data_IF_019363609130
#
_entry.id   IF_019363609130
#
_cell.length_a   1.000
_cell.length_b   1.000
_cell.length_c   1.000
_cell.angle_alpha   90.00
_cell.angle_beta   90.00
_cell.angle_gamma   90.00
#
_symmetry.space_group_name_H-M   'P 1'
#
loop_
_entity.id
_entity.type
_entity.pdbx_description
1 polymer ?
#
# COMPACT_ATOMS: atom_id res chain seq x y z
N UNK A 1 46.62 -67.32 -49.76
CA UNK A 1 47.64 -66.86 -50.01
C UNK A 1 48.02 -65.67 -49.50
N UNK A 2 48.87 -65.07 -48.87
CA UNK A 2 50.26 -65.98 -48.93
C UNK A 2 51.30 -65.23 -47.18
N UNK A 3 51.80 -65.84 -46.42
CA UNK A 3 53.46 -65.23 -45.66
C UNK A 3 53.80 -64.00 -46.26
N UNK A 4 54.93 -63.45 -45.86
CA UNK A 4 55.10 -63.82 -44.53
C UNK A 4 55.93 -62.84 -43.81
N UNK A 5 56.64 -62.70 -42.29
CA UNK A 5 58.00 -61.82 -42.02
C UNK A 5 59.15 -62.56 -42.38
N UNK A 6 60.50 -61.83 -42.43
CA UNK A 6 61.05 -61.39 -40.84
C UNK A 6 60.91 -59.43 -40.35
N UNK A 7 61.50 -59.30 -39.08
CA UNK A 7 62.64 -60.05 -38.26
C UNK A 7 64.20 -58.88 -39.01
N UNK A 8 64.25 -58.40 -37.67
CA UNK A 8 64.45 -58.59 -36.02
C UNK A 8 65.20 -57.55 -35.19
N UNK A 9 65.83 -57.63 -33.87
CA UNK A 9 66.57 -56.70 -32.98
C UNK A 9 66.56 -55.17 -33.09
N UNK A 10 66.69 -54.21 -32.19
CA UNK A 10 67.27 -54.48 -31.15
C UNK A 10 67.04 -53.20 -29.90
N UNK A 11 67.25 -53.27 -28.54
CA UNK A 11 66.93 -52.31 -27.75
C UNK A 11 67.89 -52.67 -26.56
N UNK A 12 67.88 -51.47 -25.37
CA UNK A 12 67.83 -49.82 -25.66
C UNK A 12 69.49 -49.47 -25.31
N UNK A 13 70.24 -49.03 -24.09
CA UNK A 13 70.16 -48.50 -22.86
C UNK A 13 70.77 -47.06 -22.22
N UNK A 14 69.94 -46.33 -21.76
CA UNK A 14 70.63 -45.57 -20.44
C UNK A 14 70.92 -44.39 -20.99
N UNK A 15 70.52 -43.11 -20.15
CA UNK A 15 71.05 -41.76 -20.44
C UNK A 15 69.91 -40.80 -19.52
N UNK A 16 70.41 -40.66 -18.42
CA UNK A 16 69.53 -39.13 -17.33
C UNK A 16 70.20 -38.02 -17.56
N UNK A 17 69.18 -37.14 -18.10
CA UNK A 17 69.39 -35.72 -18.33
C UNK A 17 67.87 -34.43 -17.77
N UNK A 18 67.61 -33.95 -16.32
CA UNK A 18 67.23 -33.42 -16.37
C UNK A 18 65.74 -32.62 -17.02
N UNK A 19 65.04 -31.76 -16.32
CA UNK A 19 64.07 -30.89 -16.49
C UNK A 19 65.00 -29.89 -16.80
N UNK A 20 64.28 -28.91 -17.83
CA UNK A 20 63.68 -27.01 -17.93
C UNK A 20 62.57 -27.14 -17.74
N UNK A 21 62.32 -25.90 -17.63
CA UNK A 21 61.07 -25.18 -16.53
C UNK A 21 60.37 -24.07 -17.42
N UNK A 22 59.59 -24.05 -18.08
CA UNK A 22 58.81 -23.47 -19.49
C UNK A 22 57.79 -22.67 -18.06
N UNK A 23 58.21 -21.38 -17.63
CA UNK A 23 57.46 -20.62 -17.03
C UNK A 23 56.44 -19.63 -17.15
N UNK A 24 54.92 -20.06 -17.80
CA UNK A 24 53.73 -19.54 -18.12
C UNK A 24 53.74 -18.70 -16.95
N UNK A 25 53.34 -17.27 -17.11
CA UNK A 25 53.05 -15.82 -16.62
C UNK A 25 51.82 -16.47 -15.98
N UNK A 26 51.35 -16.39 -14.77
CA UNK A 26 50.33 -16.01 -14.32
C UNK A 26 49.30 -14.78 -14.07
N UNK A 27 48.91 -14.22 -15.10
CA UNK A 27 48.20 -13.02 -15.23
C UNK A 27 47.33 -12.83 -14.19
N UNK A 28 47.32 -11.79 -13.00
CA UNK A 28 46.63 -11.48 -12.23
C UNK A 28 45.68 -10.52 -12.58
N UNK A 29 44.49 -11.65 -12.55
CA UNK A 29 43.06 -11.53 -12.85
C UNK A 29 42.53 -10.77 -11.45
N UNK A 30 42.24 -9.63 -11.13
CA UNK A 30 41.47 -9.12 -9.87
C UNK A 30 40.00 -10.36 -9.64
N UNK A 31 40.22 -10.17 -8.57
CA UNK A 31 38.44 -11.26 -8.18
C UNK A 31 37.66 -10.70 -8.72
N UNK A 32 36.62 -10.93 -9.00
CA UNK A 32 35.48 -10.75 -9.46
C UNK A 32 34.25 -10.49 -8.28
N UNK A 33 33.70 -8.71 -7.91
CA UNK A 33 33.30 -8.67 -6.99
C UNK A 33 31.81 -9.43 -6.58
N UNK A 34 31.77 -10.33 -5.40
CA UNK A 34 30.33 -11.05 -4.80
C UNK A 34 29.06 -10.49 -5.16
N UNK A 35 28.96 -11.72 -5.72
CA UNK A 35 27.37 -10.88 -6.72
C UNK A 35 26.50 -11.27 -5.54
N UNK A 36 26.22 -9.70 -4.77
CA UNK A 36 25.30 -9.49 -4.03
C UNK A 36 23.96 -9.37 -4.88
N UNK A 37 23.53 -10.59 -5.26
CA UNK A 37 22.02 -10.46 -5.93
C UNK A 37 20.84 -10.14 -4.43
N UNK A 38 20.25 -8.91 -4.52
CA UNK A 38 19.84 -8.32 -3.51
C UNK A 38 18.88 -9.71 -2.26
N UNK A 39 19.32 -9.58 -0.84
CA UNK A 39 18.85 -9.94 0.02
C UNK A 39 17.43 -9.32 -0.21
N UNK A 40 16.44 -9.86 -0.31
CA UNK A 40 15.43 -9.33 0.18
C UNK A 40 15.10 -8.27 1.76
N UNK A 41 14.99 -7.16 1.69
CA UNK A 41 14.57 -6.81 2.77
C UNK A 41 14.02 -7.56 4.17
N UNK A 42 14.33 -8.25 4.47
CA UNK A 42 14.18 -8.30 5.73
C UNK A 42 14.56 -7.23 6.71
N UNK A 43 13.53 -6.49 6.88
CA UNK A 43 13.66 -5.92 8.11
C UNK A 43 14.17 -6.27 9.13
N UNK A 44 14.90 -6.21 10.04
CA UNK A 44 15.90 -7.06 11.13
C UNK A 44 14.15 -7.40 12.06
N UNK A 45 13.70 -8.14 12.44
CA UNK A 45 12.50 -8.84 13.20
C UNK A 45 12.90 -9.19 14.14
N UNK A 46 13.36 -7.77 14.85
CA UNK A 46 14.50 -7.21 16.10
C UNK A 46 14.14 -8.68 16.90
N UNK A 47 15.30 -9.42 17.08
CA UNK A 47 15.62 -10.76 17.86
C UNK A 47 14.30 -11.38 18.07
N UNK A 48 13.63 -11.87 17.40
CA UNK A 48 11.85 -12.35 16.77
C UNK A 48 12.08 -13.82 17.78
N UNK A 49 13.23 -14.23 18.36
CA UNK A 49 13.05 -15.25 19.20
C UNK A 49 12.95 -14.66 20.87
N UNK A 50 12.83 -13.58 20.99
CA UNK A 50 12.74 -13.04 22.44
C UNK A 50 11.10 -12.84 22.89
N UNK A 51 10.35 -12.91 21.62
CA UNK A 51 8.72 -12.10 21.67
C UNK A 51 7.64 -13.64 21.69
N UNK A 52 8.61 -14.92 21.25
CA UNK A 52 7.71 -15.82 20.57
C UNK A 52 7.85 -16.98 22.08
N UNK A 53 6.82 -17.09 22.44
CA UNK A 53 6.53 -18.32 23.53
C UNK A 53 6.99 -19.51 22.50
N UNK A 54 7.69 -20.80 23.22
CA UNK A 54 7.98 -22.00 22.87
C UNK A 54 6.42 -22.45 22.63
N UNK A 55 6.50 -23.10 21.05
CA UNK A 55 5.34 -23.68 20.84
C UNK A 55 5.28 -24.90 21.41
N UNK A 56 4.00 -25.01 21.71
CA UNK A 56 3.31 -25.90 23.31
C UNK A 56 2.71 -26.98 22.81
N UNK A 57 2.96 -28.01 22.10
CA UNK A 57 2.75 -29.43 21.61
C UNK A 57 2.01 -30.29 22.58
N UNK A 58 0.80 -30.92 23.21
CA UNK A 58 -0.33 -31.20 21.85
C UNK A 58 -0.78 -29.68 21.78
N UNK A 59 -1.55 -29.25 20.83
CA UNK A 59 -2.42 -28.32 20.49
C UNK A 59 -3.73 -28.53 21.30
N UNK A 60 -4.23 -29.57 21.42
CA UNK A 60 -5.68 -30.38 22.58
C UNK A 60 -5.74 -29.75 23.49
N UNK A 61 -6.93 -29.63 24.15
CA UNK A 61 -7.19 -29.38 25.33
C UNK A 61 -6.65 -30.31 25.93
N UNK A 62 -5.33 -30.63 26.83
CA UNK A 62 -4.85 -31.96 26.96
C UNK A 62 -4.17 -31.17 28.76
N UNK A 63 -4.22 -32.19 29.89
CA UNK A 63 -3.42 -31.89 31.05
C UNK A 63 -2.28 -31.44 30.85
N UNK A 64 -1.33 -32.30 29.71
CA UNK A 64 -0.01 -31.97 29.17
C UNK A 64 0.16 -30.49 28.89
N UNK A 65 -0.46 -30.37 28.02
CA UNK A 65 -0.64 -28.54 27.49
C UNK A 65 -0.46 -27.92 28.47
N UNK A 66 -1.75 -27.78 29.75
CA UNK A 66 -1.48 -27.20 30.65
C UNK A 66 -0.60 -26.86 31.39
N UNK A 67 0.35 -28.42 32.28
CA UNK A 67 1.48 -28.64 32.51
C UNK A 67 2.74 -27.68 32.13
N UNK A 68 2.79 -27.77 30.56
CA UNK A 68 4.21 -27.24 29.86
C UNK A 68 3.66 -25.90 30.05
N UNK A 69 2.27 -25.22 29.80
CA UNK A 69 2.15 -23.36 30.35
C UNK A 69 2.56 -23.60 31.58
N UNK A 70 1.92 -24.06 32.23
CA UNK A 70 2.50 -23.74 34.06
C UNK A 70 4.25 -23.83 34.04
N UNK A 71 4.81 -24.95 33.31
CA UNK A 71 6.09 -24.57 33.90
C UNK A 71 6.94 -23.11 32.60
N UNK A 72 6.10 -23.30 31.47
CA UNK A 72 6.83 -21.78 30.97
C UNK A 72 6.44 -20.14 31.39
N UNK A 73 5.32 -20.43 32.19
CA UNK A 73 4.76 -19.01 32.85
C UNK A 73 5.97 -19.22 34.41
N UNK A 74 6.01 -20.40 35.22
CA UNK A 74 7.22 -20.20 36.40
C UNK A 74 8.58 -20.09 35.95
N UNK A 75 9.49 -20.42 34.71
CA UNK A 75 10.85 -19.84 34.02
C UNK A 75 10.69 -18.17 33.92
N UNK A 76 9.40 -17.68 33.35
CA UNK A 76 8.59 -16.28 33.30
C UNK A 76 8.89 -15.79 34.41
N UNK A 77 8.01 -16.11 35.46
CA UNK A 77 8.38 -15.72 36.82
C UNK A 77 9.54 -15.49 37.37
N UNK A 78 10.15 -16.21 37.07
CA UNK A 78 11.50 -16.56 38.07
C UNK A 78 12.45 -15.36 36.76
N UNK A 79 12.30 -15.38 35.76
CA UNK A 79 13.15 -14.56 34.39
C UNK A 79 12.83 -12.96 35.03
N UNK A 80 11.16 -12.88 35.36
CA UNK A 80 10.43 -11.66 35.50
C UNK A 80 11.43 -10.73 37.21
N UNK A 81 11.01 -11.74 38.31
CA UNK A 81 11.73 -11.69 39.65
C UNK A 81 13.28 -11.50 39.31
N UNK A 82 13.98 -12.60 38.45
CA UNK A 82 15.63 -12.22 38.30
C UNK A 82 15.92 -10.55 38.29
N UNK A 83 14.81 -10.40 36.93
CA UNK A 83 15.35 -8.87 36.19
C UNK A 83 14.75 -7.89 37.21
N UNK A 84 14.04 -8.25 37.58
CA UNK A 84 13.67 -6.86 38.52
C UNK A 84 14.31 -6.85 40.20
N UNK A 85 14.91 -7.88 40.65
CA UNK A 85 15.78 -8.09 41.58
C UNK A 85 17.05 -7.30 40.92
N UNK A 86 17.35 -7.35 39.87
CA UNK A 86 18.65 -7.53 39.57
C UNK A 86 18.88 -5.83 39.09
N UNK A 87 17.79 -5.50 38.69
CA UNK A 87 17.52 -3.84 38.25
C UNK A 87 17.45 -2.95 39.89
N UNK A 88 17.02 -3.90 40.91
CA UNK A 88 16.96 -3.40 42.47
C UNK A 88 18.10 -3.15 42.60
N UNK A 89 19.32 -4.16 42.62
CA UNK A 89 20.27 -4.46 43.23
C UNK A 89 21.39 -3.68 42.59
N UNK A 90 21.14 -2.91 41.42
CA UNK A 90 21.78 -1.94 40.53
C UNK A 90 21.80 -1.08 39.85
N UNK A 91 22.52 0.21 40.57
CA UNK A 91 22.10 1.91 39.81
C UNK A 91 22.48 1.57 38.45
N UNK A 92 21.45 0.71 38.05
CA UNK A 92 21.83 0.78 36.17
C UNK A 92 20.71 1.48 35.79
N UNK A 93 19.60 2.04 36.09
CA UNK A 93 18.34 2.84 35.40
C UNK A 93 19.65 4.50 35.43
N UNK A 94 20.24 5.00 36.84
CA UNK A 94 20.87 6.39 36.89
C UNK A 94 22.13 5.78 35.75
N UNK A 95 22.59 4.52 35.53
CA UNK A 95 23.86 4.14 34.77
C UNK A 95 23.47 4.53 33.01
N UNK A 96 22.21 4.16 33.12
CA UNK A 96 21.79 4.21 31.25
C UNK A 96 21.24 5.52 31.47
N UNK A 97 21.02 6.41 32.31
CA UNK A 97 20.60 7.75 32.11
C UNK A 97 21.84 8.36 31.45
N UNK A 98 22.98 7.92 32.52
CA UNK A 98 23.86 8.79 32.48
C UNK A 98 25.13 7.85 31.17
N UNK A 99 24.61 7.08 30.47
CA UNK A 99 25.26 6.75 29.25
C UNK A 99 24.64 7.03 28.16
N UNK A 100 22.91 7.60 28.39
CA UNK A 100 22.45 8.00 27.57
C UNK A 100 22.59 9.79 27.18
N UNK A 101 23.01 10.45 28.40
CA UNK A 101 23.37 11.56 28.33
C UNK A 101 24.67 12.01 28.27
N UNK A 102 25.40 11.15 28.07
CA UNK A 102 27.01 11.12 27.09
C UNK A 102 27.10 10.76 25.87
N UNK A 103 25.90 9.90 25.43
CA UNK A 103 25.61 9.92 24.45
C UNK A 103 24.82 10.88 23.09
N UNK A 104 24.14 11.63 24.23
CA UNK A 104 23.36 13.25 23.69
C UNK A 104 24.38 13.90 23.77
N UNK A 105 25.07 14.34 24.63
CA UNK A 105 26.23 15.20 24.84
C UNK A 105 27.36 14.63 23.70
N UNK A 106 27.59 13.64 23.27
CA UNK A 106 28.29 13.29 21.99
C UNK A 106 27.33 13.40 20.87
N UNK A 107 26.02 13.50 20.98
CA UNK A 107 25.30 13.80 19.37
C UNK A 107 25.98 15.93 19.59
N UNK A 108 25.90 15.99 20.32
CA UNK A 108 25.93 17.42 20.09
C UNK A 108 25.30 18.31 19.51
N UNK A 109 24.44 19.58 19.69
CA UNK A 109 24.23 20.65 19.49
C UNK A 109 24.44 21.71 18.69
N UNK A 110 24.40 22.36 17.76
CA UNK A 110 23.12 21.75 16.53
C UNK A 110 23.85 20.51 15.87
N UNK A 111 22.73 19.64 15.49
CA UNK A 111 23.00 18.56 14.33
C UNK A 111 22.62 19.53 13.12
N UNK A 112 23.20 18.61 12.13
CA UNK A 112 22.74 18.90 10.32
C UNK A 112 22.47 17.78 9.96
N UNK A 113 21.43 17.58 9.03
CA UNK A 113 21.03 17.16 8.50
C UNK A 113 22.24 17.17 6.80
N UNK A 114 22.33 15.82 7.00
CA UNK A 114 22.69 15.32 5.04
C UNK A 114 21.99 13.94 5.08
N UNK A 115 22.65 13.60 3.35
CA UNK A 115 22.27 12.47 2.52
C UNK A 115 23.29 11.62 2.92
N UNK A 116 22.82 9.90 3.11
CA UNK A 116 24.12 9.29 2.98
C UNK A 116 24.28 8.64 1.46
N UNK A 117 25.47 8.88 0.65
CA UNK A 117 25.51 8.53 -0.63
C UNK A 117 26.22 7.18 -0.71
N UNK A 118 27.51 6.81 -0.51
CA UNK A 118 27.97 5.36 -0.15
C UNK A 118 28.39 5.02 1.21
N UNK A 119 28.43 3.82 1.46
CA UNK A 119 29.11 3.34 2.46
C UNK A 119 30.17 2.44 1.70
N UNK A 120 31.51 2.62 2.56
CA UNK A 120 32.55 2.84 2.05
C UNK A 120 33.19 1.59 2.82
N UNK A 121 32.93 1.51 4.52
CA UNK A 121 33.45 0.33 5.27
C UNK A 121 32.32 -0.18 6.33
N UNK A 122 32.44 -0.93 7.51
CA UNK A 122 31.26 -0.86 8.34
C UNK A 122 31.61 0.62 9.24
N UNK A 123 32.49 1.60 9.71
CA UNK A 123 32.79 2.40 10.26
C UNK A 123 32.95 3.72 9.57
N UNK A 124 32.50 4.22 8.54
CA UNK A 124 33.07 5.08 7.26
C UNK A 124 31.64 5.49 6.25
N UNK A 125 31.62 6.33 5.93
CA UNK A 125 30.26 6.20 4.77
C UNK A 125 31.16 8.52 4.37
N UNK A 126 30.73 7.94 2.98
CA UNK A 126 30.27 9.19 2.23
C UNK A 126 29.13 9.96 2.39
N UNK A 127 28.75 10.80 2.74
CA UNK A 127 27.85 11.77 2.68
C UNK A 127 27.89 12.84 2.65
N UNK A 128 26.70 13.87 1.80
CA UNK A 128 26.23 15.09 1.52
C UNK A 128 25.29 15.80 1.82
N UNK A 129 26.34 16.78 2.15
CA UNK A 129 25.76 17.96 2.93
C UNK A 129 24.69 19.15 2.30
N UNK A 130 23.25 19.64 3.07
CA UNK A 130 22.63 19.98 1.80
C UNK A 130 23.12 21.08 0.88
N UNK A 131 24.10 21.94 1.55
CA UNK A 131 24.88 23.33 1.08
C UNK A 131 26.59 23.14 0.49
N UNK A 132 26.54 21.35 0.60
CA UNK A 132 28.41 21.58 0.68
C UNK A 132 28.61 20.41 -0.27
N UNK A 133 30.29 20.21 -0.14
CA UNK A 133 30.76 18.96 -1.23
C UNK A 133 30.50 17.80 0.02
N UNK A 134 31.16 16.65 -0.95
CA UNK A 134 31.07 14.60 -0.16
C UNK A 134 31.92 15.00 0.62
N UNK A 135 31.34 14.42 1.71
CA UNK A 135 32.54 14.49 3.17
C UNK A 135 32.69 12.87 3.74
N UNK A 136 34.04 12.34 3.62
CA UNK A 136 34.19 10.95 4.27
C UNK A 136 34.07 11.14 5.38
N UNK A 137 33.66 10.84 6.27
CA UNK A 137 33.16 11.02 7.62
C UNK A 137 32.89 9.60 8.31
N UNK A 138 33.44 9.24 9.74
CA UNK A 138 32.94 8.31 10.57
C UNK A 138 31.30 8.16 11.19
N UNK A 139 31.00 6.82 11.11
CA UNK A 139 30.03 6.86 11.78
C UNK A 139 30.21 5.96 13.29
N UNK A 140 29.32 6.94 14.16
CA UNK A 140 29.29 7.08 15.35
C UNK A 140 28.80 5.35 15.86
N UNK A 141 29.56 4.70 17.12
CA UNK A 141 28.88 3.49 17.39
C UNK A 141 27.44 3.19 17.95
N UNK A 142 26.66 4.25 18.49
CA UNK A 142 25.19 4.16 18.62
C UNK A 142 24.01 4.26 17.66
N UNK A 143 24.84 4.62 16.04
CA UNK A 143 24.04 4.28 14.68
C UNK A 143 24.17 2.55 14.69
N UNK A 144 22.65 2.51 14.15
CA UNK A 144 22.45 1.01 13.64
C UNK A 144 22.69 0.92 12.40
N UNK A 145 23.55 -0.24 11.75
CA UNK A 145 24.37 0.16 10.61
C UNK A 145 23.09 -0.71 9.79
N UNK A 146 22.44 -1.80 10.12
CA UNK A 146 21.27 -2.61 9.38
C UNK A 146 20.53 -1.59 8.81
N UNK A 147 19.96 -0.46 9.57
CA UNK A 147 19.41 0.48 9.24
C UNK A 147 20.25 1.50 8.25
N UNK A 148 21.41 1.79 7.75
CA UNK A 148 21.70 2.87 6.35
C UNK A 148 21.66 2.09 5.45
N UNK A 149 20.80 3.03 4.33
CA UNK A 149 20.87 2.57 3.11
C UNK A 149 20.76 4.14 2.19
N UNK A 150 21.68 3.67 1.07
CA UNK A 150 22.06 4.69 0.09
C UNK A 150 20.89 5.44 0.11
N UNK A 151 20.86 6.94 0.03
CA UNK A 151 19.91 7.75 -0.24
C UNK A 151 18.95 8.25 0.77
N UNK A 152 19.21 7.11 2.13
CA UNK A 152 18.57 7.91 3.59
C UNK A 152 19.37 9.16 4.34
N UNK A 153 18.10 9.99 4.55
CA UNK A 153 18.65 11.54 5.63
C UNK A 153 18.82 10.98 6.80
N UNK A 154 20.13 11.66 7.16
CA UNK A 154 20.95 11.24 8.06
C UNK A 154 21.48 12.89 9.10
N UNK A 155 21.41 12.56 10.34
CA UNK A 155 21.58 13.51 11.29
C UNK A 155 23.33 13.44 11.44
N UNK A 156 24.20 14.45 11.51
CA UNK A 156 25.61 14.83 11.39
C UNK A 156 25.84 15.67 12.92
N UNK A 157 26.71 15.56 13.11
CA UNK A 157 27.67 16.55 14.07
C UNK A 157 28.06 17.59 13.82
N UNK A 158 27.28 19.02 13.84
CA UNK A 158 28.51 19.99 13.12
C UNK A 158 29.65 20.52 12.61
N UNK A 159 30.41 19.85 13.62
CA UNK A 159 31.86 20.57 13.69
C UNK A 159 32.72 19.16 13.36
N UNK A 160 32.59 18.07 13.52
CA UNK A 160 33.25 16.95 12.97
C UNK A 160 32.69 16.01 11.91
N UNK A 161 31.47 16.82 11.43
CA UNK A 161 30.62 15.66 10.05
C UNK A 161 30.03 14.61 10.48
N UNK A 162 31.10 13.73 11.36
CA UNK A 162 30.67 12.25 12.02
C UNK A 162 29.30 11.81 11.83
N UNK A 163 28.43 10.83 11.45
CA UNK A 163 27.26 10.15 11.10
C UNK A 163 26.52 9.81 12.94
N UNK A 164 25.86 10.80 13.52
CA UNK A 164 25.56 10.57 14.56
C UNK A 164 23.70 9.88 14.88
N UNK A 165 23.26 9.57 13.88
CA UNK A 165 21.72 9.22 13.72
C UNK A 165 21.57 8.54 12.74
N UNK A 166 20.64 8.34 12.08
CA UNK A 166 19.24 8.03 10.97
C UNK A 166 17.88 9.52 11.31
N UNK A 167 17.89 10.13 10.67
CA UNK A 167 16.16 10.65 10.54
C UNK A 167 15.66 9.70 9.88
N UNK A 168 14.60 9.70 10.48
CA UNK A 168 13.72 8.52 10.29
C UNK A 168 12.84 8.94 8.88
N UNK A 169 12.99 8.10 7.54
CA UNK A 169 12.29 8.32 6.42
C UNK A 169 11.66 9.34 6.77
N UNK A 170 11.72 10.50 6.06
CA UNK A 170 10.35 11.74 6.02
C UNK A 170 9.53 10.92 4.68
N UNK A 171 8.61 10.18 5.24
CA UNK A 171 7.44 9.77 4.79
C UNK A 171 6.57 11.37 4.04
N UNK A 172 7.13 11.72 2.70
CA UNK A 172 6.96 13.31 2.09
C UNK A 172 5.38 13.52 2.37
N UNK A 173 4.94 14.70 2.81
CA UNK A 173 4.03 15.03 3.82
C UNK A 173 2.93 14.97 2.74
N UNK A 174 2.81 15.13 1.38
CA UNK A 174 1.70 14.71 0.57
C UNK A 174 1.48 13.77 0.28
N UNK A 175 2.58 12.48 0.80
CA UNK A 175 2.36 10.98 0.88
C UNK A 175 0.94 10.73 2.33
N UNK A 176 1.64 11.23 3.42
CA UNK A 176 0.95 11.58 4.90
C UNK A 176 -0.39 12.01 4.82
N UNK A 177 -0.76 13.41 3.67
CA UNK A 177 -1.71 14.11 3.40
C UNK A 177 -3.18 12.22 3.02
N UNK A 178 -2.42 11.75 2.21
CA UNK A 178 -3.05 10.38 1.63
C UNK A 178 -3.40 9.48 2.60
N UNK A 179 -3.34 9.31 4.17
CA UNK A 179 -3.28 8.52 4.47
C UNK A 179 -5.03 8.94 5.41
N UNK A 180 -5.74 8.22 5.84
CA UNK A 180 -6.86 8.35 5.72
C UNK A 180 -7.25 7.43 7.58
N UNK A 181 -6.39 8.24 8.08
CA UNK A 181 -6.10 8.16 9.35
C UNK A 181 -7.83 7.57 10.08
N UNK A 182 -9.06 8.13 9.96
CA UNK A 182 -10.28 7.57 10.29
C UNK A 182 -11.20 7.19 9.42
N UNK A 183 -11.53 5.81 9.93
CA UNK A 183 -12.35 4.93 9.05
C UNK A 183 -13.77 5.69 8.79
N UNK A 184 -13.63 5.50 7.37
CA UNK A 184 -15.06 6.33 7.20
C UNK A 184 -16.37 5.63 7.83
N UNK A 185 -17.25 6.46 8.21
CA UNK A 185 -18.42 6.32 9.36
C UNK A 185 -19.58 5.60 8.66
N UNK A 186 -19.39 4.94 6.93
CA UNK A 186 -20.44 4.27 6.31
C UNK A 186 -20.37 2.90 5.80
N UNK A 187 -21.68 2.22 6.79
CA UNK A 187 -21.14 0.90 6.23
C UNK A 187 -22.04 0.16 5.25
N UNK A 188 -21.74 -1.22 5.26
CA UNK A 188 -22.28 -1.84 4.00
C UNK A 188 -23.91 -1.73 4.36
N UNK A 189 -24.54 -1.93 6.13
CA UNK A 189 -25.61 -1.45 5.73
C UNK A 189 -26.46 0.21 5.60
N UNK A 190 -25.62 0.62 5.47
CA UNK A 190 -26.23 2.09 4.48
C UNK A 190 -26.39 2.26 2.82
N UNK A 191 -25.93 1.23 2.56
CA UNK A 191 -25.79 1.03 1.01
C UNK A 191 -27.01 0.41 0.84
N UNK A 192 -28.16 0.80 -0.31
CA UNK A 192 -28.91 0.41 -0.40
C UNK A 192 -29.34 -0.63 -1.56
N UNK A 193 -29.22 -1.95 -1.50
CA UNK A 193 -28.51 -2.59 -2.34
C UNK A 193 -27.38 -3.24 -2.85
N UNK A 194 -27.40 -3.54 -4.24
CA UNK A 194 -26.47 -4.07 -5.11
C UNK A 194 -25.34 -4.53 -4.51
N UNK A 195 -26.54 -5.69 -4.04
CA UNK A 195 -25.84 -6.84 -2.84
C UNK A 195 -24.89 -8.26 -3.82
N UNK A 196 -24.96 -8.45 -5.08
CA UNK A 196 -23.90 -9.18 -5.81
C UNK A 196 -22.74 -8.34 -6.05
N UNK A 197 -22.70 -7.07 -6.43
CA UNK A 197 -21.53 -6.04 -5.99
C UNK A 197 -20.71 -6.00 -4.99
N UNK A 198 -21.48 -5.79 -3.80
CA UNK A 198 -20.82 -5.97 -2.58
C UNK A 198 -20.78 -7.45 -2.04
N UNK A 199 -20.90 -8.64 -2.50
CA UNK A 199 -20.78 -9.54 -2.38
C UNK A 199 -19.22 -9.77 -3.28
N UNK A 200 -18.90 -9.49 -4.48
CA UNK A 200 -17.81 -9.36 -4.95
C UNK A 200 -16.87 -8.96 -4.64
N UNK A 201 -17.01 -7.54 -4.31
CA UNK A 201 -15.72 -6.75 -3.65
C UNK A 201 -15.50 -7.52 -2.45
N UNK A 202 -16.13 -8.07 -1.59
CA UNK A 202 -16.16 -8.56 -0.12
C UNK A 202 -14.96 -9.98 -0.66
N UNK A 203 -15.37 -11.27 -1.82
CA UNK A 203 -14.04 -12.05 -2.13
C UNK A 203 -13.35 -11.57 -2.83
N UNK A 204 -13.01 -10.20 -3.05
CA UNK A 204 -11.92 -9.76 -3.88
C UNK A 204 -10.91 -8.75 -2.71
N UNK A 205 -11.62 -8.17 -1.47
CA UNK A 205 -10.61 -7.70 -0.62
C UNK A 205 -10.89 -8.21 1.10
N UNK A 206 -12.15 -8.53 1.26
CA UNK A 206 -12.36 -8.70 3.05
C UNK A 206 -12.14 -9.71 3.66
N UNK A 207 -11.87 -11.00 2.43
CA UNK A 207 -12.21 -11.82 2.66
C UNK A 207 -10.74 -12.52 2.55
N UNK A 208 -9.83 -12.09 1.29
CA UNK A 208 -8.49 -12.53 1.32
C UNK A 208 -7.80 -12.01 3.27
N UNK A 209 -8.16 -10.92 3.67
CA UNK A 209 -7.79 -10.29 4.51
C UNK A 209 -8.20 -10.90 6.03
N UNK A 210 -9.29 -11.88 6.41
CA UNK A 210 -9.88 -11.99 7.25
C UNK A 210 -10.15 -13.53 7.04
N UNK A 211 -9.28 -14.40 6.08
CA UNK A 211 -9.58 -15.85 6.03
C UNK A 211 -8.49 -15.86 5.21
N UNK A 212 -7.09 -15.77 4.96
CA UNK A 212 -5.89 -16.41 3.47
C UNK A 212 -6.30 -17.64 3.48
N UNK A 213 -6.08 -18.46 4.83
CA UNK A 213 -6.45 -20.33 5.06
C UNK A 213 -7.08 -21.13 3.63
N UNK A 214 -8.17 -20.19 3.34
CA UNK A 214 -9.27 -20.65 2.61
C UNK A 214 -8.62 -20.57 0.96
N UNK A 215 -7.75 -19.06 0.70
CA UNK A 215 -6.63 -19.49 -0.84
C UNK A 215 -5.41 -20.74 -0.54
N UNK A 216 -4.96 -20.76 0.64
CA UNK A 216 -3.95 -21.53 0.75
C UNK A 216 -4.34 -23.14 0.66
N UNK A 217 -5.56 -23.66 1.58
CA UNK A 217 -6.16 -24.69 1.52
C UNK A 217 -6.19 -24.97 -0.05
N UNK A 218 -7.13 -24.10 -0.80
CA UNK A 218 -7.51 -24.37 -2.08
C UNK A 218 -6.46 -23.98 -3.17
N UNK A 219 -5.51 -23.72 -3.11
CA UNK A 219 -3.54 -23.45 -3.63
C UNK A 219 -4.26 -22.27 -4.80
N UNK A 220 -4.72 -21.31 -4.64
CA UNK A 220 -5.53 -20.18 -5.38
C UNK A 220 -4.36 -18.50 -4.63
N UNK A 221 -4.06 -18.21 -6.16
CA UNK A 221 -3.66 -16.36 -5.51
C UNK A 221 -5.01 -16.13 -4.98
N UNK A 222 -5.27 -15.23 -4.01
CA UNK A 222 -6.43 -14.19 -4.13
C UNK A 222 -6.44 -13.31 -5.46
N UNK A 223 -7.12 -12.29 -5.42
CA UNK A 223 -7.07 -11.24 -6.92
C UNK A 223 -6.46 -9.95 -6.43
N UNK A 224 -5.57 -9.11 -6.94
CA UNK A 224 -4.64 -8.18 -6.66
C UNK A 224 -5.56 -6.32 -6.82
N UNK A 225 -6.29 -6.85 -8.18
CA UNK A 225 -7.00 -5.26 -8.65
C UNK A 225 -8.33 -5.48 -9.06
N UNK A 226 -9.10 -4.77 -8.29
CA UNK A 226 -10.51 -4.55 -8.57
C UNK A 226 -10.93 -2.96 -9.06
N UNK A 227 -11.62 -3.17 -10.12
CA UNK A 227 -11.90 -1.81 -11.15
C UNK A 227 -13.53 -1.64 -10.35
N UNK A 228 -14.36 -0.15 -9.97
CA UNK A 228 -15.19 -0.27 -10.17
C UNK A 228 -15.97 0.59 -10.88
N UNK A 229 -17.13 0.36 -11.71
CA UNK A 229 -16.99 1.21 -13.35
C UNK A 229 -18.40 1.52 -13.32
N UNK A 230 -19.43 2.39 -14.05
CA UNK A 230 -20.98 2.46 -14.25
C UNK A 230 -21.16 3.75 -14.12
N UNK A 231 -22.26 4.56 -14.38
CA UNK A 231 -22.65 5.75 -14.15
C UNK A 231 -22.33 6.82 -12.63
N UNK A 232 -22.17 8.03 -13.23
CA UNK A 232 -21.68 8.49 -11.94
C UNK A 232 -23.06 8.74 -10.55
N UNK A 233 -22.44 8.84 -9.61
CA UNK A 233 -23.83 8.92 -8.32
C UNK A 233 -24.07 7.60 -8.09
N UNK A 234 -23.93 6.29 -8.96
CA UNK A 234 -24.43 4.90 -8.65
C UNK A 234 -23.85 4.04 -7.23
N UNK A 235 -23.09 5.25 -6.60
CA UNK A 235 -22.31 5.25 -5.11
C UNK A 235 -21.10 4.21 -5.11
N UNK A 236 -20.12 4.26 -5.78
CA UNK A 236 -18.62 3.69 -6.30
C UNK A 236 -18.03 3.96 -4.99
N UNK A 237 -17.88 5.08 -4.36
CA UNK A 237 -16.86 5.75 -3.94
C UNK A 237 -17.56 5.78 -2.13
N UNK A 238 -18.79 5.57 -2.26
CA UNK A 238 -19.55 4.51 -0.52
C UNK A 238 -19.19 3.27 -0.37
N UNK A 239 -19.19 3.02 -1.46
CA UNK A 239 -19.13 1.22 -1.51
C UNK A 239 -17.43 1.18 -0.88
N UNK A 240 -16.62 1.66 -1.51
CA UNK A 240 -15.27 1.52 -1.42
C UNK A 240 -14.69 1.87 0.03
N UNK A 241 -15.59 3.32 0.71
CA UNK A 241 -15.36 3.26 2.21
C UNK A 241 -15.98 2.06 2.67
N UNK A 242 -16.91 1.42 2.62
CA UNK A 242 -17.82 0.99 3.32
C UNK A 242 -16.93 -0.64 3.91
N UNK A 243 -16.05 -0.81 2.31
CA UNK A 243 -15.06 -1.47 2.60
C UNK A 243 -14.03 -1.26 3.39
N UNK A 244 -13.72 0.43 3.65
CA UNK A 244 -12.64 0.43 4.05
C UNK A 244 -12.95 0.51 5.87
N UNK A 245 -14.33 0.26 5.79
CA UNK A 245 -15.14 0.88 6.97
C UNK A 245 -14.95 -0.66 8.24
N UNK A 246 -14.95 -2.01 6.97
CA UNK A 246 -15.51 -3.30 7.67
C UNK A 246 -13.98 -3.53 7.66
N UNK A 247 -12.84 -3.41 6.84
CA UNK A 247 -11.53 -4.16 6.70
C UNK A 247 -10.75 -3.17 8.06
N UNK A 248 -10.29 -3.93 8.95
CA UNK A 248 -9.23 -3.27 9.93
C UNK A 248 -7.82 -3.47 9.59
N UNK A 249 -7.69 -2.95 7.52
CA UNK A 249 -6.75 -2.51 7.29
C UNK A 249 -6.26 -1.54 6.72
N UNK A 250 -5.11 -0.98 7.02
CA UNK A 250 -4.66 0.68 6.36
C UNK A 250 -5.15 1.36 5.03
N UNK A 251 -6.43 2.13 5.05
CA UNK A 251 -6.79 3.19 3.93
C UNK A 251 -5.97 4.20 3.47
N UNK A 252 -5.35 3.62 2.31
CA UNK A 252 -4.79 5.23 1.66
C UNK A 252 -5.93 5.41 0.51
N UNK A 253 -6.43 7.04 0.38
CA UNK A 253 -7.21 7.32 -0.80
C UNK A 253 -6.42 8.40 -1.18
N UNK A 254 -5.83 8.25 -2.91
CA UNK A 254 -6.00 9.25 -3.90
C UNK A 254 -6.80 9.78 -4.66
N UNK A 255 -7.14 10.83 -5.08
CA UNK A 255 -7.88 11.26 -6.11
C UNK A 255 -6.93 11.27 -7.51
N UNK A 256 -7.05 10.52 -8.76
CA UNK A 256 -6.50 10.32 -10.31
C UNK A 256 -5.91 11.79 -10.42
N UNK A 257 -6.50 12.96 -10.38
CA UNK A 257 -6.11 14.23 -10.17
C UNK A 257 -5.17 14.66 -9.46
N UNK A 258 -4.61 13.83 -8.30
CA UNK A 258 -3.51 14.10 -7.70
C UNK A 258 -2.54 13.82 -7.92
N UNK A 259 -2.53 12.77 -9.04
CA UNK A 259 -1.22 12.35 -9.02
C UNK A 259 -0.63 13.65 -10.75
N UNK A 260 -1.61 14.40 -10.82
CA UNK A 260 -1.27 15.09 -11.96
C UNK A 260 -0.24 16.46 -11.20
N UNK A 261 0.74 16.10 -11.30
CA UNK A 261 1.68 17.32 -10.96
C UNK A 261 2.29 18.07 -12.14
N UNK A 262 2.50 19.07 -11.49
CA UNK A 262 3.36 20.63 -12.42
C UNK A 262 4.52 20.31 -12.90
N UNK A 263 5.26 20.25 -12.05
CA UNK A 263 7.02 19.33 -12.63
C UNK A 263 6.95 18.21 -12.99
N UNK A 264 8.23 17.75 -13.99
CA UNK A 264 8.26 16.76 -14.82
C UNK A 264 8.93 15.83 -13.76
N UNK A 265 8.51 14.71 -13.41
CA UNK A 265 8.98 13.86 -12.70
C UNK A 265 8.16 13.18 -11.45
N UNK A 266 7.46 14.19 -11.09
CA UNK A 266 7.15 14.64 -9.22
C UNK A 266 5.70 13.45 -9.52
N UNK A 267 5.17 13.20 -10.75
CA UNK A 267 3.75 12.38 -10.58
C UNK A 267 4.38 10.41 -10.71
N UNK A 268 5.78 10.24 -11.97
CA UNK A 268 6.17 8.91 -10.95
C UNK A 268 6.77 8.44 -9.57
N UNK A 269 7.38 10.02 -9.32
CA UNK A 269 8.12 9.99 -7.94
C UNK A 269 6.12 9.70 -6.92
N UNK A 270 5.52 10.59 -6.74
CA UNK A 270 4.61 10.38 -5.88
C UNK A 270 4.11 8.95 -6.18
N UNK A 271 3.79 8.01 -7.18
CA UNK A 271 3.17 6.87 -7.06
C UNK A 271 4.45 6.18 -6.72
N UNK A 272 5.51 6.10 -6.72
CA UNK A 272 6.66 5.05 -6.06
C UNK A 272 6.30 5.22 -4.61
N UNK A 273 6.30 6.62 -4.20
CA UNK A 273 6.34 7.17 -2.68
C UNK A 273 4.41 6.17 -1.95
N UNK A 274 3.86 6.62 -2.81
CA UNK A 274 2.23 6.29 -2.37
C UNK A 274 2.35 4.37 -2.27
N UNK A 275 2.89 3.44 -3.01
CA UNK A 275 3.36 2.44 -2.76
C UNK A 275 4.31 1.82 -2.32
N UNK A 276 5.37 2.34 -1.85
CA UNK A 276 6.08 2.11 -0.72
C UNK A 276 5.65 2.38 0.80
N UNK A 277 4.94 3.70 0.87
CA UNK A 277 3.81 3.70 1.80
C UNK A 277 3.09 2.21 2.16
N UNK A 278 2.12 2.16 1.10
CA UNK A 278 1.53 1.30 1.11
C UNK A 278 1.76 -0.35 1.69
N UNK A 279 3.19 -0.42 1.25
CA UNK A 279 3.80 -1.64 1.87
C UNK A 279 4.04 -1.81 2.87
N UNK A 280 5.33 -0.64 3.51
CA UNK A 280 5.64 -0.26 4.92
C UNK A 280 3.86 0.16 5.85
N UNK A 281 2.84 -0.31 5.61
CA UNK A 281 1.55 -0.25 5.96
C UNK A 281 0.68 -1.32 5.94
N UNK A 282 1.44 -2.89 5.27
CA UNK A 282 0.77 -4.05 4.82
C UNK A 282 0.31 -4.37 6.33
N UNK A 283 -0.87 -4.95 5.89
CA UNK A 283 -2.17 -4.69 5.56
C UNK A 283 -2.69 -3.94 4.87
N UNK A 284 -2.72 -3.20 3.71
CA UNK A 284 -3.09 -1.93 3.19
C UNK A 284 -4.45 -2.05 1.93
N UNK A 285 -4.79 -1.12 1.92
CA UNK A 285 -5.75 -0.76 0.67
C UNK A 285 -5.99 0.49 0.08
N UNK A 286 -4.90 0.60 -0.98
CA UNK A 286 -4.79 1.88 -2.11
C UNK A 286 -6.11 1.79 -2.97
N UNK A 287 -7.20 3.11 -2.52
CA UNK A 287 -8.36 3.44 -3.11
C UNK A 287 -7.52 4.50 -3.79
N UNK A 288 -7.87 4.58 -5.26
CA UNK A 288 -8.08 5.77 -6.36
C UNK A 288 -9.39 5.91 -7.08
N UNK A 289 -10.06 6.95 -6.74
CA UNK A 289 -11.03 7.72 -7.36
C UNK A 289 -10.73 7.75 -8.44
N UNK A 290 -11.73 8.60 -9.24
CA UNK A 290 -11.51 9.17 -10.99
C UNK A 290 -10.84 9.18 -11.21
N UNK A 291 -9.91 7.77 -11.71
CA UNK A 291 -8.72 7.23 -12.60
C UNK A 291 -9.01 7.35 -14.33
N UNK A 292 -9.91 8.12 -14.43
CA UNK A 292 -10.22 8.54 -15.62
C UNK A 292 -9.62 9.35 -16.19
N UNK A 293 -9.41 10.03 -14.79
CA UNK A 293 -8.79 11.96 -14.87
C UNK A 293 -7.16 11.37 -15.65
N UNK A 294 -6.50 10.04 -15.00
CA UNK A 294 -4.89 9.88 -15.64
C UNK A 294 -4.91 8.82 -17.09
N UNK A 295 -6.18 8.06 -16.66
CA UNK A 295 -5.96 6.67 -17.54
C UNK A 295 -6.44 6.63 -18.82
N UNK A 296 -6.51 8.15 -19.61
CA UNK A 296 -7.07 7.99 -21.02
C UNK A 296 -6.13 7.51 -21.90
N UNK A 297 -7.07 7.15 -22.81
CA UNK A 297 -6.70 6.24 -24.14
C UNK A 297 -5.76 6.95 -24.93
N UNK A 298 -4.36 6.29 -25.18
CA UNK A 298 -3.34 6.89 -26.21
C UNK A 298 -3.68 7.47 -27.71
N UNK A 299 -3.94 8.59 -27.57
CA UNK A 299 -3.50 9.19 -29.14
C UNK A 299 -2.84 10.02 -28.98
N UNK A 300 -1.93 10.41 -30.08
CA UNK A 300 -0.45 10.92 -29.86
C UNK A 300 -0.03 12.43 -28.96
N UNK A 301 0.37 12.15 -28.09
CA UNK A 301 0.75 13.21 -27.14
C UNK A 301 1.59 14.19 -28.01
N UNK A 302 0.63 15.18 -28.25
CA UNK A 302 1.37 16.47 -29.14
C UNK A 302 1.67 17.29 -28.29
N UNK A 303 1.18 17.00 -27.33
CA UNK A 303 1.77 18.34 -26.12
C UNK A 303 2.69 17.56 -24.83
N UNK A 304 3.41 18.47 -24.15
CA UNK A 304 4.06 17.84 -23.31
C UNK A 304 3.83 17.52 -21.75
N UNK A 305 2.66 18.40 -21.47
CA UNK A 305 1.74 17.60 -20.27
C UNK A 305 1.33 16.41 -20.28
N UNK A 306 0.71 16.09 -21.53
CA UNK A 306 -0.18 14.47 -21.92
C UNK A 306 1.11 13.24 -21.63
N UNK A 307 2.11 13.72 -22.47
CA UNK A 307 3.62 12.86 -22.21
C UNK A 307 3.97 12.61 -20.67
N UNK A 308 3.96 14.02 -19.77
CA UNK A 308 3.51 13.53 -18.43
C UNK A 308 2.82 12.58 -17.44
N UNK A 309 1.64 12.72 -17.78
CA UNK A 309 0.27 12.05 -17.71
C UNK A 309 0.68 10.88 -18.23
N UNK A 310 0.96 10.17 -19.21
CA UNK A 310 1.32 9.14 -20.20
C UNK A 310 2.83 8.48 -18.61
N UNK A 311 3.54 9.16 -18.42
CA UNK A 311 4.77 8.93 -17.81
C UNK A 311 3.46 8.08 -16.20
N UNK A 312 3.55 9.24 -15.62
CA UNK A 312 2.66 8.71 -14.21
C UNK A 312 1.87 7.24 -14.66
N UNK A 313 0.82 7.54 -15.48
CA UNK A 313 0.25 6.01 -15.85
C UNK A 313 1.28 4.89 -16.02
N UNK A 314 1.87 5.17 -16.51
CA UNK A 314 2.86 3.80 -17.17
C UNK A 314 4.14 3.18 -16.10
N UNK A 315 4.10 4.63 -14.91
CA UNK A 315 4.80 4.01 -13.04
C UNK A 315 3.86 3.77 -12.35
N UNK A 316 2.33 3.76 -12.62
CA UNK A 316 1.43 2.86 -11.89
C UNK A 316 1.11 1.68 -12.31
N UNK A 317 1.20 1.64 -13.79
CA UNK A 317 0.98 0.34 -14.43
C UNK A 317 2.12 -1.03 -14.30
N UNK A 318 3.36 -0.53 -14.00
CA UNK A 318 4.65 -0.98 -13.24
C UNK A 318 4.51 -1.08 -11.91
N UNK A 319 4.05 -0.52 -11.18
CA UNK A 319 4.28 -0.60 -9.71
C UNK A 319 3.28 -1.55 -9.39
N UNK A 320 1.50 -1.72 -10.22
CA UNK A 320 0.23 -2.19 -10.40
C UNK A 320 0.73 -3.81 -10.82
N UNK A 321 2.18 -4.27 -11.71
CA UNK A 321 2.89 -5.45 -12.23
C UNK A 321 3.53 -6.22 -11.07
N UNK A 322 4.30 -5.12 -10.82
CA UNK A 322 5.49 -5.33 -9.70
C UNK A 322 5.28 -6.04 -8.09
N UNK A 323 3.56 -6.08 -7.87
CA UNK A 323 2.82 -7.02 -6.69
C UNK A 323 3.09 -8.49 -6.67
N UNK A 324 3.95 -9.13 -7.75
CA UNK A 324 4.25 -10.61 -7.44
C UNK A 324 5.51 -10.83 -6.69
N UNK A 325 5.72 -9.89 -5.53
CA UNK A 325 6.69 -10.20 -4.78
C UNK A 325 6.90 -9.55 -3.78
N UNK A 326 5.45 -8.77 -3.43
CA UNK A 326 5.80 -7.42 -2.21
C UNK A 326 4.29 -7.02 -1.68
N UNK A 327 4.09 -7.54 -0.32
CA UNK A 327 3.05 -6.93 0.71
C UNK A 327 1.69 -7.80 0.40
N UNK A 328 0.80 -7.80 1.37
CA UNK A 328 -0.39 -7.82 1.21
C UNK A 328 -1.24 -6.52 0.93
N UNK A 329 -1.06 -5.65 -0.18
CA UNK A 329 -1.86 -4.56 -0.72
C UNK A 329 -2.80 -5.04 -1.84
N UNK A 330 -4.02 -4.32 -1.20
CA UNK A 330 -4.88 -4.39 -2.51
C UNK A 330 -5.28 -3.24 -3.00
N UNK A 331 -5.46 -2.93 -4.70
CA UNK A 331 -6.03 -1.80 -5.02
C UNK A 331 -7.17 -2.36 -5.40
N UNK A 332 -7.89 -0.57 -5.04
CA UNK A 332 -9.68 -0.62 -5.56
C UNK A 332 -9.59 0.71 -6.99
N UNK A 333 -9.76 0.44 -8.09
CA UNK A 333 -9.91 1.63 -8.88
C UNK A 333 -11.39 1.95 -8.81
N UNK A 334 -11.38 3.66 -8.56
CA UNK A 334 -13.42 3.80 -9.49
C UNK A 334 -12.78 4.76 -10.37
N UNK A 335 -13.87 4.14 -11.36
CA UNK A 335 -14.46 5.13 -13.11
C UNK A 335 -15.23 5.40 -13.31
N UNK A 336 -16.10 6.66 -13.73
CA UNK A 336 -16.88 7.11 -14.79
C UNK A 336 -17.03 6.56 -16.09
N UNK A 337 -15.78 5.98 -16.54
CA UNK A 337 -15.40 6.19 -18.30
C UNK A 337 -14.90 4.78 -17.98
N UNK A 338 -15.06 3.11 -18.41
CA UNK A 338 -14.02 2.27 -18.48
C UNK A 338 -13.60 2.18 -19.94
N UNK A 339 -14.75 2.56 -20.64
CA UNK A 339 -14.47 2.84 -21.90
C UNK A 339 -12.53 3.90 -22.60
N UNK A 340 -12.64 5.08 -21.90
CA UNK A 340 -11.87 5.73 -21.87
C UNK A 340 -10.60 5.42 -21.23
N UNK A 341 -10.49 4.22 -20.24
CA UNK A 341 -9.26 3.63 -20.05
C UNK A 341 -8.33 3.07 -20.80
N UNK A 342 -6.45 3.03 -20.81
CA UNK A 342 -5.68 2.25 -21.68
C UNK A 342 -6.30 0.95 -21.39
N UNK A 343 -6.24 -0.02 -22.30
CA UNK A 343 -6.86 -1.58 -22.16
C UNK A 343 -5.95 -2.07 -21.05
N UNK A 344 -4.68 -1.39 -21.47
CA UNK A 344 -3.67 -2.08 -20.01
C UNK A 344 -3.31 -1.97 -19.43
N UNK A 345 -4.35 -1.27 -18.63
CA UNK A 345 -4.78 -1.17 -17.15
C UNK A 345 -5.77 -2.47 -16.55
N UNK A 346 -6.74 -2.47 -17.86
CA UNK A 346 -7.72 -3.74 -17.76
C UNK A 346 -7.13 -4.62 -18.63
N UNK A 347 -5.98 -5.44 -18.36
CA UNK A 347 -5.69 -6.90 -18.61
C UNK A 347 -5.53 -7.40 -16.85
N UNK A 348 -5.89 -8.98 -17.07
CA UNK A 348 -6.36 -9.88 -16.00
C UNK A 348 -5.00 -10.08 -15.30
N UNK A 349 -4.43 -9.91 -14.16
CA UNK A 349 -2.79 -9.99 -13.48
C UNK A 349 -2.68 -8.63 -13.20
N UNK A 350 -3.24 -7.66 -13.37
CA UNK A 350 -3.38 -6.14 -12.95
C UNK A 350 -4.46 -6.04 -12.32
N UNK A 351 -6.04 -6.30 -12.92
CA UNK A 351 -7.21 -6.24 -12.50
C UNK A 351 -7.71 -7.30 -13.11
N UNK A 352 -8.53 -7.89 -12.00
CA UNK A 352 -8.36 -9.12 -11.69
C UNK A 352 -9.94 -9.27 -12.01
N UNK A 353 -11.01 -8.54 -10.89
CA UNK A 353 -12.35 -7.79 -11.03
C UNK A 353 -12.60 -6.81 -11.53
N UNK A 354 -13.99 -6.45 -12.40
CA UNK A 354 -14.52 -5.85 -13.22
C UNK A 354 -16.30 -5.75 -12.82
N UNK A 355 -16.18 -4.58 -12.04
CA UNK A 355 -17.62 -4.70 -10.94
C UNK A 355 -18.27 -3.46 -11.75
N UNK A 356 -19.43 -4.12 -12.21
CA UNK A 356 -20.14 -2.81 -12.79
C UNK A 356 -21.57 -1.97 -11.78
N UNK A 357 -21.54 -0.96 -11.91
CA UNK A 357 -22.36 -0.63 -11.13
C UNK A 357 -23.65 0.26 -11.88
N UNK A 358 -25.03 -0.53 -12.53
CA UNK A 358 -25.93 -0.03 -13.07
C UNK A 358 -26.66 1.21 -12.12
N UNK A 359 -27.46 1.87 -13.35
CA UNK A 359 -28.60 2.31 -12.55
C UNK A 359 -29.40 1.55 -11.43
N UNK A 360 -30.63 1.89 -10.25
CA UNK A 360 -30.49 1.52 -9.17
C UNK A 360 -32.05 0.74 -9.76
N UNK A 361 -32.35 -0.24 -9.56
CA UNK A 361 -33.72 -0.77 -9.98
C UNK A 361 -35.42 -0.82 -8.82
N UNK A 362 -36.02 -0.66 -8.86
CA UNK A 362 -37.31 -0.06 -8.31
C UNK A 362 -37.02 -0.79 -7.14
N UNK A 363 -36.72 -1.99 -6.90
CA UNK A 363 -36.36 -2.38 -5.49
C UNK A 363 -35.03 -1.79 -4.89
N UNK A 364 -34.45 -1.50 -5.44
CA UNK A 364 -33.04 -1.06 -5.00
C UNK A 364 -33.90 0.67 -4.62
N UNK A 365 -33.82 1.50 -5.55
CA UNK A 365 -34.45 3.15 -5.38
C UNK A 365 -35.38 3.00 -4.04
N UNK A 366 -36.48 1.91 -3.63
CA UNK A 366 -37.11 1.57 -2.29
C UNK A 366 -36.41 1.73 -1.09
N UNK A 367 -35.39 0.76 -1.30
CA UNK A 367 -34.71 0.80 -0.62
C UNK A 367 -33.20 2.03 0.27
N UNK A 368 -33.36 2.38 -1.20
CA UNK A 368 -32.16 3.64 -0.85
C UNK A 368 -33.17 4.80 -0.45
N UNK A 369 -34.13 5.16 -0.78
CA UNK A 369 -35.21 5.94 0.06
C UNK A 369 -35.44 5.78 1.08
N UNK A 370 -35.81 4.49 1.90
CA UNK A 370 -35.86 4.19 2.98
C UNK A 370 -34.76 4.22 3.90
N UNK A 371 -33.35 4.17 3.28
CA UNK A 371 -32.09 4.48 4.15
C UNK A 371 -32.13 5.93 4.16
N UNK A 372 -32.17 6.81 3.35
CA UNK A 372 -32.19 8.00 3.36
C UNK A 372 -33.47 8.82 4.15
N UNK A 373 -34.70 8.52 3.95
CA UNK A 373 -35.64 8.66 4.91
C UNK A 373 -35.69 8.37 6.35
N UNK A 374 -34.45 7.02 6.95
CA UNK A 374 -34.83 6.67 8.11
C UNK A 374 -34.49 7.71 9.07
N UNK A 375 -33.36 8.84 8.87
CA UNK A 375 -32.74 9.50 10.02
C UNK A 375 -33.90 11.16 9.82
N UNK A 376 -34.82 11.10 8.87
CA UNK A 376 -36.09 11.77 8.94
C UNK A 376 -37.30 11.91 9.45
N UNK A 377 -37.98 13.00 9.89
CA UNK A 377 -39.17 13.25 10.36
C UNK A 377 -40.13 13.36 9.46
N UNK A 378 -40.49 12.12 8.58
CA UNK A 378 -42.03 12.59 7.77
C UNK A 378 -42.85 12.78 8.65
N UNK A 379 -43.65 13.11 7.74
CA UNK A 379 -45.43 13.00 8.31
C UNK A 379 -46.11 12.13 7.90
N UNK A 380 -47.17 12.26 8.10
CA UNK A 380 -48.15 10.72 7.68
C UNK A 380 -48.36 10.69 6.11
N UNK A 381 -48.88 11.73 5.48
CA UNK A 381 -48.92 12.15 4.28
C UNK A 381 -48.21 11.69 2.77
N UNK A 382 -46.77 11.02 3.48
CA UNK A 382 -45.22 10.81 2.69
C UNK A 382 -45.95 9.60 1.87
N UNK A 383 -45.88 9.65 0.32
CA UNK A 383 -46.19 8.42 0.11
C UNK A 383 -44.97 8.43 -0.64
N UNK A 384 -44.22 7.38 -0.43
CA UNK A 384 -42.35 7.11 -1.04
C UNK A 384 -42.83 6.26 -2.10
N UNK A 385 -43.55 5.26 -2.09
CA UNK A 385 -44.24 4.92 -3.38
C UNK A 385 -44.23 5.25 -5.01
N UNK A 386 -44.88 6.81 -4.47
CA UNK A 386 -45.08 7.54 -5.88
C UNK A 386 -43.84 8.06 -6.68
N UNK A 387 -42.78 8.07 -5.80
CA UNK A 387 -41.87 8.57 -6.76
C UNK A 387 -40.70 7.60 -6.80
N UNK A 388 -41.25 6.50 -6.54
CA UNK A 388 -39.79 5.50 -6.67
C UNK A 388 -40.79 4.48 -7.75
N UNK A 389 -41.94 4.38 -8.38
CA UNK A 389 -42.94 4.14 -9.38
C UNK A 389 -42.51 5.22 -10.82
N UNK A 390 -41.76 6.16 -10.49
CA UNK A 390 -42.05 6.72 -11.83
C UNK A 390 -40.68 6.49 -12.42
N UNK A 391 -41.26 6.87 -13.71
CA UNK A 391 -40.32 5.89 -14.79
C UNK A 391 -38.82 6.59 -15.10
N UNK A 392 -38.88 7.66 -14.05
CA UNK A 392 -37.37 8.87 -14.02
C UNK A 392 -35.82 8.04 -13.52
N UNK A 393 -35.48 7.97 -14.77
CA UNK A 393 -33.48 7.55 -14.04
C UNK A 393 -32.82 8.48 -12.96
N UNK A 394 -33.26 7.87 -12.09
CA UNK A 394 -32.67 8.39 -10.71
C UNK A 394 -31.72 7.92 -10.00
N UNK A 395 -30.34 8.27 -10.14
CA UNK A 395 -29.00 8.00 -9.46
C UNK A 395 -29.32 7.51 -8.24
N UNK A 396 -28.38 6.90 -7.35
CA UNK A 396 -28.53 6.76 -5.84
C UNK A 396 -28.34 8.61 -5.39
N UNK A 397 -27.37 9.19 -5.80
CA UNK A 397 -27.14 10.92 -5.27
C UNK A 397 -28.12 11.36 -5.56
N UNK A 398 -29.05 11.43 -6.87
CA UNK A 398 -30.27 12.36 -6.60
C UNK A 398 -31.33 12.10 -5.86
N UNK A 399 -31.53 10.84 -5.14
CA UNK A 399 -32.06 10.31 -4.35
C UNK A 399 -32.22 11.16 -3.35
N UNK A 400 -30.63 11.19 -2.89
CA UNK A 400 -30.25 11.49 -1.85
C UNK A 400 -30.32 13.11 -1.94
N UNK A 401 -29.86 13.57 -3.18
CA UNK A 401 -30.38 15.21 -3.25
C UNK A 401 -31.82 15.87 -3.33
N UNK A 402 -32.78 15.26 -3.53
CA UNK A 402 -34.41 14.90 -3.25
C UNK A 402 -34.67 15.14 -1.70
N UNK A 403 -33.80 14.04 -0.87
CA UNK A 403 -34.57 14.00 0.08
C UNK A 403 -33.80 15.20 0.94
N UNK A 404 -32.67 15.54 0.68
CA UNK A 404 -32.14 16.75 1.53
C UNK A 404 -32.99 17.78 0.55
N UNK A 405 -33.20 18.28 -0.41
CA UNK A 405 -33.84 19.39 -0.68
C UNK A 405 -35.23 19.60 0.23
N UNK A 406 -35.96 18.49 0.18
CA UNK A 406 -37.53 18.53 0.82
C UNK A 406 -37.36 18.75 2.59
N UNK A 407 -36.13 18.30 2.94
CA UNK A 407 -35.61 18.79 4.60
C UNK A 407 -35.45 20.02 4.39
N UNK A 408 -34.88 20.69 3.39
CA UNK A 408 -34.08 21.98 2.94
C UNK A 408 -35.78 22.98 3.37
N UNK A 409 -36.57 22.45 2.44
CA UNK A 409 -38.22 23.17 2.32
C UNK A 409 -38.66 23.53 3.56
N UNK A 410 -38.51 22.45 4.20
CA UNK A 410 -39.47 22.07 5.38
C UNK A 410 -38.71 23.03 6.18
N UNK A 411 -37.53 22.95 6.52
CA UNK A 411 -36.86 23.91 7.53
C UNK A 411 -36.91 25.70 7.43
N UNK A 412 -36.99 26.02 5.55
CA UNK A 412 -37.32 27.01 5.10
C UNK A 412 -38.90 27.49 5.84
N UNK A 413 -39.53 27.08 5.70
CA UNK A 413 -40.94 27.05 6.18
C UNK A 413 -41.11 26.91 7.98
N UNK A 414 -39.99 26.88 8.31
CA UNK A 414 -39.86 26.60 9.94
C UNK A 414 -40.75 25.38 10.62
N UNK A 415 -41.17 24.13 9.54
CA UNK A 415 -41.31 22.96 10.16
C UNK A 415 -40.59 21.96 10.12
N UNK A 416 -40.79 20.94 11.42
CA UNK A 416 -40.07 19.78 11.88
C UNK A 416 -40.57 18.74 11.23
N UNK A 417 -41.55 18.68 10.64
CA UNK A 417 -41.98 17.26 9.39
C UNK A 417 -41.67 17.52 8.19
N UNK A 418 -41.21 17.05 7.46
CA UNK A 418 -41.57 16.90 5.63
C UNK A 418 -42.65 16.51 5.24
N UNK A 419 -43.49 17.06 4.49
CA UNK A 419 -44.52 16.65 3.45
C UNK A 419 -44.61 16.05 2.37
N UNK A 420 -45.48 15.76 1.82
CA UNK A 420 -45.61 15.06 0.31
C UNK A 420 -45.26 16.26 -0.35
N UNK A 421 -46.02 17.61 -0.19
CA UNK A 421 -45.44 19.01 -1.23
C UNK A 421 -43.83 18.76 -1.30
N UNK A 422 -43.18 18.98 -0.33
CA UNK A 422 -41.86 19.32 -0.06
C UNK A 422 -41.27 17.98 -1.15
N UNK A 423 -41.25 17.08 -0.88
CA UNK A 423 -40.65 16.40 -2.10
C UNK A 423 -41.43 16.41 -3.29
N UNK A 424 -42.41 16.60 -4.08
CA UNK A 424 -42.40 17.10 -4.99
C UNK A 424 -42.39 18.26 -5.62
N UNK A 425 -42.07 19.51 -4.64
CA UNK A 425 -40.81 20.37 -4.84
C UNK A 425 -39.87 20.10 -5.48
N UNK A 426 -39.25 19.10 -4.16
CA UNK A 426 -37.92 18.55 -4.41
C UNK A 426 -37.25 18.19 -5.52
N UNK A 427 -38.45 17.14 -5.57
CA UNK A 427 -38.30 16.53 -7.22
C UNK A 427 -38.26 17.19 -8.60
N UNK A 428 -39.22 18.01 -8.87
CA UNK A 428 -38.91 18.89 -9.77
C UNK A 428 -38.31 20.47 -9.95
N UNK A 429 -37.20 20.45 -8.49
CA UNK A 429 -35.89 21.40 -8.36
C UNK A 429 -34.64 20.38 -9.07
N UNK A 430 -34.27 19.47 -8.68
CA UNK A 430 -33.84 18.39 -8.86
C UNK A 430 -33.39 17.66 -9.93
N UNK A 431 -34.84 17.47 -11.00
CA UNK A 431 -34.77 17.35 -12.22
C UNK A 431 -34.65 18.41 -13.50
N UNK A 432 -35.18 19.53 -12.71
CA UNK A 432 -34.48 20.59 -13.55
C UNK A 432 -33.19 21.21 -13.50
N UNK A 433 -32.46 20.74 -12.72
CA UNK A 433 -30.83 20.72 -12.42
C UNK A 433 -30.45 19.87 -13.21
N UNK A 434 -30.76 18.41 -13.71
CA UNK A 434 -30.61 17.31 -14.40
C UNK A 434 -30.58 17.63 -15.68
N UNK A 435 -31.34 18.13 -16.30
CA UNK A 435 -32.13 19.08 -17.70
C UNK A 435 -31.20 20.24 -18.13
N UNK A 436 -30.94 20.90 -17.23
CA UNK A 436 -29.68 22.15 -17.98
C UNK A 436 -28.40 21.36 -17.83
N UNK A 437 -27.94 20.24 -17.69
CA UNK A 437 -26.88 19.49 -18.22
C UNK A 437 -27.03 18.81 -19.53
N UNK A 438 -28.31 18.83 -20.11
CA UNK A 438 -28.33 18.08 -21.54
C UNK A 438 -28.81 19.14 -22.15
N UNK A 439 -28.20 18.91 -23.39
CA UNK A 439 -28.55 19.88 -24.53
C UNK A 439 -29.68 18.92 -25.26
N UNK A 440 -30.79 19.86 -25.05
CA UNK A 440 -32.20 18.88 -25.90
C UNK A 440 -32.28 19.51 -27.05
N UNK A 441 -31.61 18.65 -27.91
CA UNK A 441 -31.35 18.81 -29.89
C UNK A 441 -30.95 18.03 -30.16
N UNK A 442 -30.87 16.61 -29.99
CA UNK A 442 -29.91 15.52 -30.90
C UNK A 442 -31.07 14.33 -30.90
N UNK A 443 -32.28 14.34 -30.90
CA UNK A 443 -32.95 13.39 -30.92
C UNK A 443 -34.81 13.80 -31.30
N UNK A 444 -34.67 13.28 -32.58
CA UNK A 444 -36.27 13.73 -32.79
C UNK A 444 -36.90 11.99 -32.77
#
# INVERSE_FOLDING_TARGET
MGQGTPGSLNKPPGGDRKQDGDKKEKKFDPPAPPSRVGRKQRKQKGSEAAARLPVVTPLTKCKLRLLKLDRIKDYLLMEEEFVSNQERLKPQEDKNEEDRSKVDDLRGSPMSVGNLEELIDENHAIVSSSVGPEYYVGILSFVDKDQLEPGCSILMHNKVLSVVGLLQDEVDPMVSVMKVEKAPLESYADIGGLDAQIQEIKEAVELPLTHPELYEDIGIKPPKGVILYGEPGTGKTLLAKAVANSTSATFLRVVGSELIQKYLGDGPKLVRELFRVADDLSPSIVFIDEIDAIGTKRYDAHSGGEREIQRTMLELLNQLDGFDSRGDVKVILATNRIDSLDPALLRPGRIDRKIEFPLPDIKTRRRIFQIHTSRMTLAEDVNLEEFVMTKDEFSGADIKAICTEAGLLALRERRMKVTHIDFKKAKEKVMFKKKEGVPEGLYM
#
